data_IF_128365620288
#
_entry.id   IF_128365620288
#
_cell.length_a   1.000
_cell.length_b   1.000
_cell.length_c   1.000
_cell.angle_alpha   90.00
_cell.angle_beta   90.00
_cell.angle_gamma   90.00
#
_symmetry.space_group_name_H-M   'P 1'
#
loop_
_entity.id
_entity.type
_entity.pdbx_description
1 polymer ?
#
# COMPACT_ATOMS: atom_id res chain seq x y z
N UNK A 1 9.63 -16.77 6.56
CA UNK A 1 8.31 -17.42 5.70
C UNK A 1 8.15 -16.98 4.29
N UNK A 2 7.88 -17.33 3.35
CA UNK A 2 7.79 -16.95 2.09
C UNK A 2 6.82 -16.01 1.86
N UNK A 3 6.96 -14.76 2.12
CA UNK A 3 5.76 -13.88 1.37
C UNK A 3 5.26 -14.06 -0.20
N UNK A 4 4.24 -13.58 -0.06
CA UNK A 4 3.59 -13.79 -1.83
C UNK A 4 3.40 -11.84 -2.41
N UNK A 5 4.19 -12.31 -4.05
CA UNK A 5 5.09 -11.34 -4.55
C UNK A 5 3.23 -10.37 -4.90
N UNK A 6 3.15 -9.20 -5.07
CA UNK A 6 2.50 -8.42 -5.54
C UNK A 6 2.94 -6.97 -6.19
N UNK A 7 2.19 -6.64 -6.80
CA UNK A 7 2.30 -5.04 -8.21
C UNK A 7 1.28 -4.17 -6.90
N UNK A 8 2.73 -3.18 -6.24
CA UNK A 8 1.73 -1.88 -5.61
C UNK A 8 1.86 -0.85 -6.33
N UNK A 9 0.93 -0.36 -6.33
CA UNK A 9 0.33 0.70 -7.03
C UNK A 9 -0.70 1.75 -5.79
N UNK A 10 0.11 2.73 -5.49
CA UNK A 10 -0.29 4.06 -4.91
C UNK A 10 -1.00 5.17 -5.28
N UNK A 11 -2.06 5.65 -5.21
CA UNK A 11 -2.97 6.24 -6.04
C UNK A 11 -3.49 7.39 -5.08
N UNK A 12 -4.92 8.24 -6.01
CA UNK A 12 -5.06 9.16 -5.12
C UNK A 12 -6.66 8.84 -4.61
N UNK A 13 -7.24 9.68 -3.64
CA UNK A 13 -8.89 9.07 -3.88
C UNK A 13 -9.17 10.64 -3.44
N UNK A 14 -10.25 10.65 -3.34
CA UNK A 14 -11.37 11.96 -2.91
C UNK A 14 -10.98 12.30 -1.87
N UNK A 15 -11.42 11.22 -1.04
CA UNK A 15 -11.38 11.42 0.87
C UNK A 15 -10.04 11.53 1.49
N UNK A 16 -8.90 11.34 0.58
CA UNK A 16 -7.30 11.42 1.12
C UNK A 16 -7.64 13.32 0.23
N UNK A 17 -8.01 13.27 -0.96
CA UNK A 17 -7.67 14.77 -0.68
C UNK A 17 -8.31 15.99 0.19
N UNK A 18 -9.42 15.69 0.72
CA UNK A 18 -10.61 16.54 1.61
C UNK A 18 -9.50 16.59 2.66
N UNK A 19 -9.43 15.28 3.33
CA UNK A 19 -8.43 15.26 4.68
C UNK A 19 -7.09 15.91 4.63
N UNK A 20 -6.26 15.83 2.78
CA UNK A 20 -5.02 17.13 3.17
C UNK A 20 -5.19 18.47 3.80
N UNK A 21 -6.50 18.74 3.31
CA UNK A 21 -7.21 20.11 3.57
C UNK A 21 -6.94 20.42 5.64
N UNK A 22 -7.52 18.89 6.07
CA UNK A 22 -7.85 19.29 7.22
C UNK A 22 -6.67 18.98 8.64
N UNK A 23 -5.85 17.97 7.98
CA UNK A 23 -4.43 17.91 8.46
C UNK A 23 -4.15 16.47 8.54
N UNK A 24 -2.67 16.40 8.20
CA UNK A 24 -2.20 15.32 7.90
C UNK A 24 -2.08 13.95 9.15
N UNK A 25 -2.62 14.75 10.25
CA UNK A 25 -2.11 14.23 11.90
C UNK A 25 -3.84 13.74 12.19
N UNK A 26 -4.63 13.92 11.33
CA UNK A 26 -5.48 13.16 11.92
C UNK A 26 -6.03 11.75 11.76
N UNK A 27 -6.73 11.35 12.26
CA UNK A 27 -7.18 9.87 12.31
C UNK A 27 -7.40 9.48 10.98
N UNK A 28 -8.48 10.32 10.22
CA UNK A 28 -9.00 10.00 9.43
C UNK A 28 -7.71 10.05 8.27
N UNK A 29 -7.15 10.72 7.77
CA UNK A 29 -6.06 10.65 7.17
C UNK A 29 -5.55 9.50 7.23
N UNK A 30 -4.87 9.27 8.51
CA UNK A 30 -3.90 8.01 8.78
C UNK A 30 -4.91 6.29 8.40
N UNK A 31 -6.03 7.21 8.61
CA UNK A 31 -6.94 5.62 8.41
C UNK A 31 -6.97 5.17 6.92
N UNK A 32 -7.04 6.47 5.67
CA UNK A 32 -7.04 6.66 4.50
C UNK A 32 -6.00 6.09 3.91
N UNK A 33 -4.54 6.47 4.64
CA UNK A 33 -2.94 5.96 3.58
C UNK A 33 -2.61 4.85 4.48
N UNK A 34 -3.49 3.86 5.44
CA UNK A 34 -2.92 2.85 5.75
C UNK A 34 -3.83 1.96 5.22
N UNK A 35 -5.07 2.06 4.75
CA UNK A 35 -5.93 0.78 4.31
C UNK A 35 -5.29 0.50 2.95
N UNK A 36 -5.09 -0.86 2.73
CA UNK A 36 -4.70 -1.08 1.32
C UNK A 36 -5.32 -2.09 1.00
N UNK A 37 -6.03 -1.74 -0.25
CA UNK A 37 -7.46 -3.06 -0.98
C UNK A 37 -6.62 -4.03 -1.39
N UNK A 38 -7.32 -5.17 -1.83
CA UNK A 38 -6.80 -6.54 -2.45
C UNK A 38 -7.84 -6.93 -2.84
N UNK A 39 -7.67 -8.22 -4.00
CA UNK A 39 -8.13 -9.00 -4.66
C UNK A 39 -8.66 -10.20 -3.37
N UNK A 40 -10.16 -10.22 -3.42
CA UNK A 40 -10.57 -11.17 -2.28
C UNK A 40 -9.81 -12.58 -2.50
N UNK A 41 -9.68 -13.40 -3.63
CA UNK A 41 -8.98 -14.50 -3.83
C UNK A 41 -7.78 -14.23 -3.35
N UNK A 42 -6.39 -12.82 -3.78
CA UNK A 42 -5.88 -12.59 -3.24
C UNK A 42 -5.57 -12.80 -1.52
N UNK A 43 -6.36 -12.33 -1.25
CA UNK A 43 -6.38 -12.18 0.36
C UNK A 43 -6.27 -13.75 0.88
N UNK A 44 -7.18 -14.54 0.30
CA UNK A 44 -7.48 -15.81 0.64
C UNK A 44 -6.00 -16.43 0.23
N UNK A 45 -5.47 -16.63 -0.15
CA UNK A 45 -4.14 -16.77 -0.81
C UNK A 45 -3.53 -16.51 -0.08
N UNK A 46 -3.12 -15.40 0.68
CA UNK A 46 -2.08 -14.96 1.58
C UNK A 46 -2.74 -15.78 3.24
N UNK A 47 -4.21 -16.27 2.63
CA UNK A 47 -4.58 -16.35 4.52
C UNK A 47 -5.17 -15.47 5.39
N UNK A 48 -5.26 -14.15 4.56
CA UNK A 48 -5.70 -13.02 5.65
C UNK A 48 -7.36 -12.55 5.29
N UNK A 49 -7.79 -12.15 6.83
CA UNK A 49 -9.22 -11.60 6.31
C UNK A 49 -9.22 -10.17 6.21
N UNK A 50 -10.59 -9.75 5.78
CA UNK A 50 -11.15 -7.91 5.46
C UNK A 50 -10.61 -7.66 6.66
N UNK A 51 -9.81 -6.40 6.96
CA UNK A 51 -9.33 -5.70 8.03
C UNK A 51 -7.99 -5.95 8.81
N UNK A 52 -7.87 -7.31 8.55
CA UNK A 52 -6.19 -7.69 8.74
C UNK A 52 -5.44 -6.99 8.84
N UNK A 53 -4.27 -7.06 9.56
CA UNK A 53 -2.78 -5.92 8.94
C UNK A 53 -1.76 -7.14 8.45
N UNK A 54 -0.79 -6.18 7.33
CA UNK A 54 -0.07 -6.87 7.03
C UNK A 54 0.97 -6.64 6.34
N UNK A 55 2.46 -7.22 6.44
CA UNK A 55 3.66 -5.94 6.49
C UNK A 55 3.85 -5.96 5.04
N UNK A 56 4.37 -5.18 4.16
CA UNK A 56 4.57 -4.79 3.01
C UNK A 56 5.62 -4.44 3.06
N UNK A 57 6.95 -4.68 2.05
CA UNK A 57 8.53 -4.99 2.28
C UNK A 57 8.89 -5.11 0.60
N UNK A 58 9.80 -3.96 0.56
CA UNK A 58 10.65 -3.73 -0.73
C UNK A 58 12.36 -4.02 0.24
N UNK A 59 13.03 -3.60 -0.95
CA UNK A 59 14.21 -3.81 -0.80
C UNK A 59 14.91 -2.54 0.14
N UNK A 60 14.64 -1.59 0.21
CA UNK A 60 14.55 -0.24 1.27
C UNK A 60 13.77 -0.23 2.01
N UNK A 61 12.79 -0.70 2.34
CA UNK A 61 11.80 -0.28 3.68
C UNK A 61 11.14 -1.40 3.86
N UNK A 62 9.86 -0.99 5.12
CA UNK A 62 8.76 -1.82 4.75
C UNK A 62 7.96 -1.19 5.60
N UNK A 63 6.49 -1.10 5.44
CA UNK A 63 5.11 -0.57 6.13
C UNK A 63 4.23 -1.53 6.15
N UNK A 64 3.01 -1.80 7.49
CA UNK A 64 2.17 -2.24 8.03
C UNK A 64 1.03 -1.63 6.91
N UNK A 65 -0.18 -2.26 7.07
CA UNK A 65 -1.33 -1.63 5.92
C UNK A 65 -2.41 -2.33 6.77
N UNK A 66 -3.36 -2.30 6.74
CA UNK A 66 -5.32 -2.89 6.89
C UNK A 66 -5.52 -3.11 5.68
N UNK A 67 -5.57 -4.80 5.45
CA UNK A 67 -6.29 -5.17 4.30
C UNK A 67 -8.09 -4.61 4.27
N UNK A 68 -8.02 -4.40 2.92
CA UNK A 68 -9.41 -4.03 2.44
C UNK A 68 -9.95 -4.79 1.18
N UNK A 69 -10.93 -5.44 1.51
CA UNK A 69 -11.55 -6.12 -0.06
C UNK A 69 -12.04 -5.20 -0.98
N UNK A 70 -11.69 -5.38 -1.97
CA UNK A 70 -12.55 -4.56 -3.52
C UNK A 70 -12.30 -5.24 -4.30
N UNK A 71 -12.96 -4.99 -5.61
CA UNK A 71 -12.95 -5.53 -7.03
C UNK A 71 -11.81 -4.63 -7.76
N UNK A 72 -10.64 -5.30 -7.05
CA UNK A 72 -9.36 -5.17 -8.42
C UNK A 72 -8.98 -5.93 -8.99
N UNK A 73 -7.58 -6.11 -9.58
CA UNK A 73 -7.38 -6.91 -10.52
C UNK A 73 -6.39 -7.59 -9.15
N UNK A 74 -6.38 -9.20 -9.98
CA UNK A 74 -5.56 -10.10 -8.92
C UNK A 74 -4.14 -9.32 -9.43
N UNK A 75 -3.02 -9.67 -8.44
CA UNK A 75 -2.08 -9.15 -8.00
C UNK A 75 -1.53 -7.99 -8.05
N UNK A 76 -2.67 -6.99 -7.90
CA UNK A 76 -2.31 -6.18 -7.40
C UNK A 76 -2.60 -5.04 -6.29
N UNK A 77 -2.19 -4.38 -6.14
CA UNK A 77 -2.39 -3.88 -4.37
C UNK A 77 -2.63 -2.41 -4.68
N UNK A 78 -3.81 -1.62 -4.15
CA UNK A 78 -3.77 -0.01 -4.01
C UNK A 78 -3.97 0.12 -2.75
N UNK A 79 -3.49 1.17 -2.66
CA UNK A 79 -3.30 2.34 -1.17
C UNK A 79 -3.15 4.31 -1.71
N UNK A 80 -4.02 4.85 -0.92
CA UNK A 80 -3.35 5.97 -1.05
C UNK A 80 -2.38 6.77 -0.36
N UNK A 81 -1.49 7.57 -1.37
CA UNK A 81 -0.09 8.20 -0.64
C UNK A 81 -0.31 8.85 0.40
N UNK A 82 0.87 7.80 1.18
CA UNK A 82 1.16 8.88 2.49
C UNK A 82 2.61 8.17 2.91
N UNK A 83 2.67 8.60 4.15
CA UNK A 83 3.85 8.47 4.85
C UNK A 83 4.21 7.09 5.10
N UNK A 84 3.49 6.26 5.23
CA UNK A 84 3.81 4.87 4.62
C UNK A 84 4.27 3.95 3.43
N UNK A 85 3.10 4.33 2.30
CA UNK A 85 4.13 4.51 1.24
C UNK A 85 5.28 5.09 0.59
N UNK A 86 5.73 6.25 1.13
CA UNK A 86 6.89 6.56 1.29
C UNK A 86 8.37 5.58 1.82
N UNK A 87 7.96 4.87 2.85
CA UNK A 87 8.73 4.00 3.38
C UNK A 87 9.75 3.16 2.29
N UNK A 88 8.31 2.85 1.54
CA UNK A 88 8.75 1.28 0.43
C UNK A 88 9.38 1.89 -0.70
N UNK A 89 9.21 3.71 -0.94
CA UNK A 89 9.80 4.21 -2.19
C UNK A 89 11.50 4.19 -1.87
N UNK A 90 11.59 3.76 -3.24
CA UNK A 90 13.62 3.81 -2.82
C UNK A 90 14.26 4.98 -3.79
N UNK A 91 15.45 5.25 -3.50
CA UNK A 91 16.01 6.34 -3.72
C UNK A 91 16.54 6.62 -5.66
N UNK A 92 16.25 5.85 -6.24
CA UNK A 92 16.90 5.44 -7.89
C UNK A 92 15.69 6.44 -8.16
N UNK A 93 16.52 7.04 -9.35
CA UNK A 93 15.55 8.15 -10.37
C UNK A 93 15.81 7.65 -11.69
N UNK A 94 16.48 7.13 -12.65
CA UNK A 94 16.36 6.35 -14.07
C UNK A 94 17.82 7.95 -14.55
N UNK A 95 17.80 8.71 -13.51
CA UNK A 95 18.23 9.60 -14.08
C UNK A 95 17.72 10.97 -14.62
N UNK A 96 16.37 10.78 -14.25
CA UNK A 96 15.33 11.89 -14.41
C UNK A 96 15.18 12.66 -12.98
N UNK A 97 15.50 12.21 -11.87
CA UNK A 97 15.69 13.49 -10.48
C UNK A 97 14.03 13.11 -9.46
N UNK A 98 13.41 12.10 -10.53
CA UNK A 98 11.79 11.40 -9.33
C UNK A 98 12.01 9.98 -9.13
N UNK A 99 11.99 9.09 -7.99
CA UNK A 99 12.14 8.12 -7.62
C UNK A 99 10.56 7.24 -8.54
N UNK A 100 10.62 5.99 -8.49
CA UNK A 100 9.85 5.12 -8.62
C UNK A 100 8.86 5.17 -7.34
N UNK A 101 7.74 5.85 -7.40
CA UNK A 101 6.62 6.23 -6.93
C UNK A 101 5.10 5.54 -6.98
N UNK A 102 5.57 4.52 -8.02
CA UNK A 102 4.57 3.61 -8.62
C UNK A 102 4.53 2.34 -9.33
N UNK A 103 4.05 0.98 -9.15
CA UNK A 103 3.87 -0.16 -10.30
C UNK A 103 5.54 -0.46 -9.76
N UNK A 104 5.55 -0.99 -8.76
CA UNK A 104 6.86 -1.67 -8.25
C UNK A 104 6.33 -2.89 -7.28
N UNK A 105 7.18 -3.90 -7.79
CA UNK A 105 6.72 -5.14 -7.07
C UNK A 105 7.43 -5.13 -5.46
N UNK A 106 6.60 -5.90 -4.54
CA UNK A 106 6.54 -5.85 -3.03
C UNK A 106 6.03 -7.47 -2.73
N UNK A 107 7.10 -6.87 -1.24
CA UNK A 107 6.83 -8.69 -0.64
C UNK A 107 5.69 -8.49 0.39
N UNK A 108 4.76 -9.84 0.17
CA UNK A 108 3.53 -9.38 1.42
C UNK A 108 3.66 -10.19 2.22
N UNK A 109 3.97 -10.45 3.42
CA UNK A 109 3.57 -11.15 4.58
C UNK A 109 2.52 -10.88 5.77
N UNK A 110 1.87 -11.99 6.42
CA UNK A 110 0.74 -11.99 7.68
C UNK A 110 1.69 -11.25 8.60
N UNK A 111 0.97 -10.68 9.53
CA UNK A 111 1.81 -10.22 10.86
C UNK A 111 1.56 -11.29 11.71
#
# INVERSE_FOLDING_TARGET
MAGMRFLLMPIRSNKQGQQLNVGKDGDDYIAIVNTMTMHPEDMKELGVVNGATIRVRTEVGDATFQCKEANVPRGLLFVPYGPPTCQLMGGETDGTGMPTSKGWDVEVEVV
#
